data_IF_246477953492
#
_entry.id   IF_246477953492
#
_cell.length_a   1.000
_cell.length_b   1.000
_cell.length_c   1.000
_cell.angle_alpha   90.00
_cell.angle_beta   90.00
_cell.angle_gamma   90.00
#
_symmetry.space_group_name_H-M   'P 1'
#
loop_
_entity.id
_entity.type
_entity.pdbx_description
1 polymer ?
#
# COMPACT_ATOMS: atom_id res chain seq x y z
N UNK A 1 4.42 90.15 -36.56
CA UNK A 1 4.45 89.35 -35.52
C UNK A 1 3.00 87.92 -35.78
N UNK A 2 3.24 86.73 -36.19
CA UNK A 2 4.01 86.30 -35.13
C UNK A 2 2.59 85.77 -33.68
N UNK A 3 2.26 84.70 -33.34
CA UNK A 3 2.59 83.40 -33.59
C UNK A 3 1.14 82.62 -34.41
N UNK A 4 1.83 81.47 -34.65
CA UNK A 4 0.71 80.25 -35.34
C UNK A 4 0.84 79.26 -34.17
N UNK A 5 -0.51 79.10 -33.53
CA UNK A 5 -1.07 78.44 -32.53
C UNK A 5 -1.11 77.04 -33.36
N UNK A 6 0.33 76.05 -33.05
CA UNK A 6 0.60 74.67 -33.43
C UNK A 6 -0.45 73.77 -32.70
N UNK A 7 -0.84 72.47 -33.58
CA UNK A 7 -2.00 71.57 -33.17
C UNK A 7 -1.63 70.81 -31.47
N UNK A 8 -2.49 70.41 -30.69
CA UNK A 8 -2.58 70.28 -30.07
C UNK A 8 -1.73 68.51 -29.99
N UNK A 9 -0.52 68.58 -29.79
CA UNK A 9 0.38 66.97 -29.56
C UNK A 9 0.27 66.26 -28.48
N UNK A 10 -1.19 65.97 -28.31
CA UNK A 10 -2.07 64.96 -27.10
C UNK A 10 -1.52 63.68 -27.64
N UNK A 11 -0.40 62.87 -26.85
CA UNK A 11 0.10 61.43 -27.28
C UNK A 11 -1.06 60.36 -26.49
N UNK A 12 -0.93 60.01 -28.37
CA UNK A 12 -1.95 59.03 -28.30
C UNK A 12 -2.13 57.88 -27.44
N UNK A 13 -2.79 57.92 -26.63
CA UNK A 13 -3.04 57.08 -25.17
C UNK A 13 -2.91 55.35 -25.68
N UNK A 14 -1.97 54.63 -25.71
CA UNK A 14 -2.11 52.99 -26.56
C UNK A 14 -2.44 52.50 -25.54
N UNK A 15 -2.98 52.52 -24.33
CA UNK A 15 -3.50 51.71 -23.18
C UNK A 15 -4.34 50.67 -23.27
N UNK A 16 -5.61 51.41 -24.44
CA UNK A 16 -6.91 50.98 -24.67
C UNK A 16 -7.07 49.83 -24.98
N UNK A 17 -6.46 48.90 -25.46
CA UNK A 17 -6.48 47.47 -25.52
C UNK A 17 -6.65 46.79 -24.58
N UNK A 18 -5.54 46.97 -23.99
CA UNK A 18 -5.36 45.90 -22.89
C UNK A 18 -6.69 45.89 -21.90
N UNK A 19 -6.91 47.34 -21.91
CA UNK A 19 -7.94 48.10 -20.85
C UNK A 19 -9.43 47.48 -21.57
N UNK A 20 -9.42 47.16 -22.61
CA UNK A 20 -10.58 46.09 -23.23
C UNK A 20 -10.74 44.64 -23.33
N UNK A 21 -9.42 44.22 -23.52
CA UNK A 21 -9.26 42.78 -23.19
C UNK A 21 -9.54 42.29 -21.85
N UNK A 22 -9.03 42.75 -21.12
CA UNK A 22 -9.32 42.64 -19.85
C UNK A 22 -10.35 42.91 -18.69
N UNK A 23 -11.14 43.62 -19.55
CA UNK A 23 -12.66 44.03 -18.80
C UNK A 23 -13.64 43.17 -19.37
N UNK A 24 -13.41 42.57 -20.97
CA UNK A 24 -13.82 41.10 -21.57
C UNK A 24 -14.19 39.98 -21.09
N UNK A 25 -12.48 39.91 -20.77
CA UNK A 25 -11.48 38.50 -19.86
C UNK A 25 -12.86 38.75 -18.20
N UNK A 26 -12.40 39.63 -17.91
CA UNK A 26 -13.45 39.72 -16.25
C UNK A 26 -14.85 39.58 -16.56
N UNK A 27 -15.65 39.89 -17.31
CA UNK A 27 -16.67 39.74 -17.86
C UNK A 27 -16.97 38.19 -18.10
N UNK A 28 -16.59 37.24 -19.22
CA UNK A 28 -16.29 36.01 -19.31
C UNK A 28 -16.25 35.10 -18.25
N UNK A 29 -14.70 35.52 -17.54
CA UNK A 29 -14.38 34.83 -16.10
C UNK A 29 -15.83 34.85 -15.38
N UNK A 30 -16.79 35.80 -15.15
CA UNK A 30 -17.90 35.91 -14.05
C UNK A 30 -19.25 34.97 -14.53
N UNK A 31 -19.32 34.87 -16.01
CA UNK A 31 -20.62 33.86 -16.33
C UNK A 31 -20.30 32.79 -16.91
N UNK A 32 -19.47 32.03 -16.31
CA UNK A 32 -19.20 30.60 -16.59
C UNK A 32 -18.35 30.22 -14.87
N UNK A 33 -18.02 28.71 -14.98
CA UNK A 33 -17.63 28.19 -13.73
C UNK A 33 -15.98 27.94 -13.86
N UNK A 34 -15.11 29.19 -14.14
CA UNK A 34 -13.96 28.92 -14.57
C UNK A 34 -12.82 28.86 -13.87
N UNK A 35 -13.31 28.66 -12.38
CA UNK A 35 -12.06 28.57 -11.19
C UNK A 35 -12.67 27.10 -10.93
N UNK A 36 -13.83 26.39 -11.22
CA UNK A 36 -13.65 24.95 -11.11
C UNK A 36 -13.10 24.53 -12.53
N UNK A 37 -12.77 24.91 -13.28
CA UNK A 37 -12.38 24.31 -14.78
C UNK A 37 -11.29 24.30 -14.35
N UNK A 38 -10.46 25.57 -13.83
CA UNK A 38 -8.82 25.62 -13.81
C UNK A 38 -8.34 24.60 -12.46
N UNK A 39 -9.57 24.08 -11.96
CA UNK A 39 -8.82 23.44 -10.81
C UNK A 39 -9.04 21.74 -11.08
N UNK A 40 -9.81 21.71 -11.84
CA UNK A 40 -10.22 20.57 -12.46
C UNK A 40 -8.86 20.24 -13.61
N UNK A 41 -8.46 21.33 -14.45
CA UNK A 41 -7.45 20.71 -15.31
C UNK A 41 -5.75 20.82 -14.92
N UNK A 42 -6.06 21.83 -13.25
CA UNK A 42 -5.20 21.23 -13.00
C UNK A 42 -4.56 20.34 -11.96
N UNK A 43 -5.78 20.14 -11.99
CA UNK A 43 -5.55 18.16 -11.31
C UNK A 43 -5.04 17.46 -12.26
N UNK A 44 -5.72 17.36 -13.50
CA UNK A 44 -5.59 16.59 -14.59
C UNK A 44 -4.30 16.72 -14.78
N UNK A 45 -3.23 17.78 -14.99
CA UNK A 45 -2.29 18.29 -15.43
C UNK A 45 -1.39 17.65 -14.33
N UNK A 46 -1.58 17.73 -12.80
CA UNK A 46 -1.01 17.44 -11.93
C UNK A 46 -0.61 15.64 -12.04
N UNK A 47 -1.75 15.05 -12.23
CA UNK A 47 -2.27 13.48 -12.61
C UNK A 47 -1.35 12.78 -13.67
N UNK A 48 -1.06 13.67 -14.46
CA UNK A 48 -0.39 13.47 -15.87
C UNK A 48 1.10 13.63 -15.37
N UNK A 49 1.68 14.60 -14.56
CA UNK A 49 3.37 14.95 -14.74
C UNK A 49 4.12 13.42 -14.04
N UNK A 50 4.22 13.18 -13.26
CA UNK A 50 4.72 12.07 -12.85
C UNK A 50 4.81 11.38 -13.88
N UNK A 51 4.11 10.82 -14.44
CA UNK A 51 4.62 8.88 -14.96
C UNK A 51 5.02 9.84 -16.57
N UNK A 52 4.97 11.46 -16.53
CA UNK A 52 5.40 11.51 -18.42
C UNK A 52 6.19 13.23 -18.08
N UNK A 53 6.93 13.44 -17.10
CA UNK A 53 7.97 14.31 -16.93
C UNK A 53 9.20 14.47 -17.22
N UNK A 54 9.61 12.56 -16.98
CA UNK A 54 10.91 12.47 -17.09
C UNK A 54 11.43 11.04 -18.17
N UNK A 55 10.59 10.88 -19.27
CA UNK A 55 10.40 10.28 -19.92
C UNK A 55 12.04 9.76 -21.10
N UNK A 56 12.74 8.94 -20.68
CA UNK A 56 13.40 8.43 -21.81
C UNK A 56 12.24 7.22 -22.85
N UNK A 57 12.71 6.71 -23.96
CA UNK A 57 11.26 6.14 -24.83
C UNK A 57 11.41 4.40 -24.19
N UNK A 58 12.60 4.12 -23.62
CA UNK A 58 12.73 3.13 -22.82
C UNK A 58 11.53 3.08 -21.72
N UNK A 59 11.65 3.64 -20.14
CA UNK A 59 10.95 4.28 -19.68
C UNK A 59 9.46 3.92 -20.33
N UNK A 60 8.89 4.65 -21.06
CA UNK A 60 7.52 4.78 -21.35
C UNK A 60 6.83 4.04 -21.69
N UNK A 61 8.10 2.63 -22.27
CA UNK A 61 7.23 1.33 -22.76
C UNK A 61 6.77 0.84 -21.34
N UNK A 62 8.04 0.74 -20.61
CA UNK A 62 7.33 0.39 -18.83
C UNK A 62 6.16 0.60 -18.13
N UNK A 63 6.45 1.65 -18.18
CA UNK A 63 5.26 2.77 -17.86
C UNK A 63 3.70 2.56 -18.51
N UNK A 64 3.54 2.39 -19.88
CA UNK A 64 2.61 1.63 -20.52
C UNK A 64 2.14 0.22 -20.17
N UNK A 65 3.06 -0.13 -19.91
CA UNK A 65 2.81 -1.62 -19.74
C UNK A 65 2.31 -1.80 -18.30
N UNK A 66 2.42 -0.72 -17.04
CA UNK A 66 1.60 -1.47 -16.01
C UNK A 66 0.20 -0.79 -16.20
N UNK A 67 -0.91 -1.43 -15.31
CA UNK A 67 -2.01 -1.06 -15.14
C UNK A 67 -2.45 0.74 -14.45
N UNK A 68 -1.21 0.83 -14.06
CA UNK A 68 -1.21 2.18 -13.55
C UNK A 68 -0.60 3.23 -14.56
N UNK A 69 0.13 2.81 -14.93
CA UNK A 69 0.61 4.09 -16.15
C UNK A 69 -0.95 4.67 -16.84
N UNK A 70 -1.63 3.48 -17.83
CA UNK A 70 -2.41 3.86 -18.50
C UNK A 70 -4.12 4.15 -18.34
N UNK A 71 -3.96 3.84 -16.56
CA UNK A 71 -5.27 4.23 -16.03
C UNK A 71 -4.77 5.96 -15.40
N UNK A 72 -3.81 6.09 -15.09
CA UNK A 72 -2.97 7.86 -14.89
C UNK A 72 -3.40 8.76 -16.03
N UNK A 73 -3.18 8.07 -17.68
CA UNK A 73 -3.66 8.37 -18.39
C UNK A 73 -5.17 8.87 -18.67
N UNK A 74 -4.98 7.92 -18.45
CA UNK A 74 -7.22 7.54 -19.10
C UNK A 74 -7.94 8.78 -18.13
N UNK A 75 -7.45 8.59 -16.85
CA UNK A 75 -8.16 9.97 -15.69
C UNK A 75 -7.82 10.79 -16.23
N UNK A 76 -6.58 11.41 -16.59
CA UNK A 76 -5.87 12.81 -16.68
C UNK A 76 -6.61 13.29 -18.15
N UNK A 77 -6.49 13.00 -19.12
CA UNK A 77 -7.23 13.24 -20.12
C UNK A 77 -8.42 13.54 -20.11
N UNK A 78 -9.21 12.74 -19.14
CA UNK A 78 -11.29 12.74 -18.71
C UNK A 78 -11.51 14.10 -17.91
N UNK A 79 -10.18 13.97 -17.10
CA UNK A 79 -9.88 15.32 -16.17
C UNK A 79 -9.86 16.81 -17.37
N UNK A 80 -9.11 16.62 -18.34
CA UNK A 80 -9.08 17.78 -19.17
C UNK A 80 -10.25 18.18 -19.97
N UNK A 81 -10.90 16.83 -20.49
CA UNK A 81 -12.31 16.90 -21.25
C UNK A 81 -12.96 17.75 -20.22
N UNK A 82 -13.01 17.60 -19.06
CA UNK A 82 -13.96 17.79 -18.29
C UNK A 82 -13.89 19.27 -17.74
N UNK A 83 -12.38 19.98 -17.56
CA UNK A 83 -12.38 21.45 -17.43
C UNK A 83 -12.34 22.41 -18.92
N UNK A 84 -11.98 21.44 -20.07
CA UNK A 84 -12.37 22.15 -21.13
C UNK A 84 -13.99 22.36 -21.12
N UNK A 85 -15.12 21.21 -20.57
CA UNK A 85 -16.43 21.36 -20.76
C UNK A 85 -17.14 22.66 -19.73
N UNK A 86 -16.15 22.71 -18.93
CA UNK A 86 -16.51 24.01 -18.01
C UNK A 86 -16.40 25.15 -18.49
N UNK A 87 -15.33 25.02 -18.96
CA UNK A 87 -14.98 26.86 -19.83
C UNK A 87 -16.15 27.03 -21.35
N UNK A 88 -15.97 25.89 -21.90
CA UNK A 88 -16.65 26.42 -23.52
C UNK A 88 -18.23 25.61 -22.69
N UNK A 89 -18.98 24.97 -22.01
CA UNK A 89 -20.45 24.67 -22.42
C UNK A 89 -20.72 24.24 -20.79
N UNK A 90 -21.24 26.02 -19.73
CA UNK A 90 -20.97 26.18 -18.86
C UNK A 90 -23.03 24.87 -18.08
N UNK A 91 -23.52 25.04 -19.25
CA UNK A 91 -24.67 23.80 -18.88
C UNK A 91 -24.46 22.38 -18.50
N UNK A 92 -23.21 22.04 -18.97
CA UNK A 92 -23.00 20.64 -18.11
C UNK A 92 -21.95 20.94 -17.11
N UNK A 93 -22.29 21.56 -16.27
CA UNK A 93 -21.46 21.75 -15.35
C UNK A 93 -21.69 20.56 -14.31
N UNK A 94 -22.98 20.15 -14.18
CA UNK A 94 -23.56 19.10 -13.35
C UNK A 94 -22.55 17.66 -13.35
N UNK A 95 -22.94 17.48 -14.72
CA UNK A 95 -22.16 15.75 -15.07
C UNK A 95 -20.82 16.46 -15.08
N UNK A 96 -20.24 17.35 -15.27
CA UNK A 96 -18.53 17.85 -15.74
C UNK A 96 -18.17 17.83 -14.55
N UNK A 97 -18.64 18.21 -13.42
CA UNK A 97 -18.36 17.95 -11.92
C UNK A 97 -18.33 16.69 -11.22
N UNK A 98 -19.41 16.37 -11.11
CA UNK A 98 -19.32 14.75 -10.83
C UNK A 98 -18.27 13.97 -11.46
N UNK A 99 -18.30 14.21 -12.68
CA UNK A 99 -17.38 13.18 -13.07
C UNK A 99 -15.74 13.66 -13.07
N UNK A 100 -15.65 14.95 -12.58
CA UNK A 100 -14.79 15.16 -11.69
C UNK A 100 -14.05 14.41 -10.61
N UNK A 101 -15.34 14.78 -9.51
CA UNK A 101 -15.45 14.15 -8.24
C UNK A 101 -14.94 12.91 -8.30
N UNK A 102 -15.61 11.82 -9.23
CA UNK A 102 -15.55 10.51 -9.41
C UNK A 102 -13.97 9.89 -10.07
N UNK A 103 -13.68 10.77 -11.03
CA UNK A 103 -12.08 10.73 -11.50
C UNK A 103 -10.86 10.79 -10.66
N UNK A 104 -11.75 11.72 -9.75
CA UNK A 104 -10.49 12.15 -8.43
C UNK A 104 -10.57 11.29 -7.27
N UNK A 105 -11.78 10.76 -6.78
CA UNK A 105 -11.50 9.32 -6.35
C UNK A 105 -10.95 8.30 -6.75
N UNK A 106 -11.01 7.92 -7.82
CA UNK A 106 -10.48 6.61 -8.66
C UNK A 106 -9.04 6.99 -8.79
N UNK A 107 -8.49 8.30 -8.95
CA UNK A 107 -7.35 7.90 -8.58
C UNK A 107 -6.72 7.71 -7.53
N UNK A 108 -7.04 8.48 -6.73
CA UNK A 108 -6.50 8.02 -5.08
C UNK A 108 -6.72 6.63 -4.94
N UNK A 109 -7.69 5.76 -5.59
CA UNK A 109 -7.70 4.58 -5.30
C UNK A 109 -6.40 3.60 -6.18
N UNK A 110 -6.59 3.95 -7.50
CA UNK A 110 -5.48 3.52 -8.80
C UNK A 110 -4.30 3.93 -8.61
N UNK A 111 -3.58 5.13 -7.66
CA UNK A 111 -2.31 5.42 -7.93
C UNK A 111 -1.34 5.15 -6.23
N UNK A 112 -2.78 4.63 -5.50
CA UNK A 112 -1.62 4.11 -4.17
C UNK A 112 -1.36 5.39 -3.26
N UNK A 113 -1.88 6.12 -3.80
CA UNK A 113 -1.57 7.49 -2.58
C UNK A 113 0.00 8.28 -3.20
N UNK A 114 0.88 7.54 -4.41
CA UNK A 114 1.77 7.89 -4.76
C UNK A 114 2.03 9.19 -5.20
N UNK A 115 1.68 9.94 -4.50
CA UNK A 115 2.38 11.35 -4.51
C UNK A 115 1.29 12.63 -5.72
N UNK A 116 0.20 11.91 -6.07
CA UNK A 116 -1.09 12.59 -6.70
C UNK A 116 -1.68 12.90 -6.09
N UNK A 117 -1.87 13.04 -4.57
CA UNK A 117 -2.79 13.78 -3.27
C UNK A 117 -3.36 15.08 -3.85
N UNK A 118 -2.18 16.30 -4.36
CA UNK A 118 -2.64 17.68 -4.21
C UNK A 118 -3.57 16.99 -5.57
N UNK A 119 -3.75 16.69 -6.77
CA UNK A 119 -4.68 16.58 -7.82
C UNK A 119 -5.37 15.95 -7.63
N UNK A 120 -5.65 14.75 -6.83
CA UNK A 120 -6.96 14.72 -6.12
C UNK A 120 -7.65 15.73 -5.12
N UNK A 121 -6.91 16.14 -4.65
CA UNK A 121 -7.77 17.51 -4.06
C UNK A 121 -8.15 18.44 -4.89
N UNK A 122 -6.98 18.71 -5.78
CA UNK A 122 -7.17 19.70 -6.53
C UNK A 122 -8.75 19.52 -7.46
N UNK A 123 -8.72 18.14 -7.93
CA UNK A 123 -10.08 18.04 -8.61
C UNK A 123 -11.22 17.86 -8.13
N UNK A 124 -11.12 17.16 -6.48
CA UNK A 124 -12.03 17.37 -5.27
C UNK A 124 -13.12 18.49 -5.54
N UNK A 125 -12.41 19.80 -5.26
CA UNK A 125 -12.33 20.85 -4.69
C UNK A 125 -13.08 21.96 -6.22
N UNK A 126 -12.37 21.13 -7.84
CA UNK A 126 -12.99 21.58 -9.45
C UNK A 126 -14.26 21.38 -9.23
N UNK A 127 -14.62 20.04 -8.78
CA UNK A 127 -15.60 19.19 -8.85
C UNK A 127 -16.91 20.14 -7.91
N UNK A 128 -16.82 20.16 -6.77
CA UNK A 128 -17.59 20.45 -5.81
C UNK A 128 -17.47 22.36 -6.36
N UNK A 129 -16.94 23.32 -6.82
CA UNK A 129 -17.24 24.45 -7.49
C UNK A 129 -17.91 24.60 -8.88
N UNK A 130 -17.77 22.98 -9.44
CA UNK A 130 -18.40 23.16 -10.69
C UNK A 130 -20.01 22.69 -10.23
N UNK A 131 -20.60 21.75 -9.09
CA UNK A 131 -21.84 22.01 -9.16
C UNK A 131 -21.96 23.29 -8.29
N UNK A 132 -21.50 23.91 -7.57
CA UNK A 132 -22.02 24.55 -6.97
C UNK A 132 -22.20 25.78 -7.15
N UNK A 133 -21.60 26.12 -8.34
CA UNK A 133 -21.68 27.43 -9.26
C UNK A 133 -23.12 27.60 -9.73
N UNK A 134 -23.42 28.84 -9.79
CA UNK A 134 -24.55 29.30 -10.55
C UNK A 134 -24.14 30.76 -11.13
N UNK A 135 -25.43 30.35 -12.36
CA UNK A 135 -25.19 31.64 -12.96
C UNK A 135 -26.76 32.85 -12.47
N UNK A 136 -27.92 32.62 -11.82
CA UNK A 136 -28.70 33.48 -10.98
C UNK A 136 -28.21 34.47 -10.60
N UNK A 137 -28.94 35.67 -11.19
CA UNK A 137 -27.94 36.67 -10.54
C UNK A 137 -29.26 37.23 -9.50
N UNK A 138 -28.56 37.23 -8.49
CA UNK A 138 -28.59 37.40 -6.47
C UNK A 138 -29.38 38.84 -6.77
N UNK A 139 -30.63 38.27 -6.82
CA UNK A 139 -31.62 39.22 -6.38
C UNK A 139 -30.78 40.59 -5.51
N UNK A 140 -31.13 41.31 -5.90
CA UNK A 140 -30.67 42.49 -4.47
C UNK A 140 -31.68 42.55 -3.81
N UNK A 141 -31.37 42.52 -2.39
CA UNK A 141 -32.18 42.52 -1.18
C UNK A 141 -32.50 44.06 -0.83
N UNK A 142 -33.69 44.49 -1.70
CA UNK A 142 -34.23 45.73 -1.44
C UNK A 142 -34.62 46.10 0.00
N UNK A 143 -33.45 47.25 0.16
CA UNK A 143 -33.25 47.17 1.74
C UNK A 143 -33.98 48.41 1.69
N UNK A 144 -35.53 47.95 2.44
CA UNK A 144 -36.86 48.82 2.67
C UNK A 144 -36.39 49.70 4.00
N UNK A 145 -36.29 51.26 3.82
CA UNK A 145 -34.95 51.77 4.63
C UNK A 145 -35.74 51.94 6.19
N UNK A 146 -35.56 51.24 7.21
CA UNK A 146 -35.25 51.32 8.53
C UNK A 146 -33.66 51.56 8.94
N UNK A 147 -33.72 52.99 9.59
CA UNK A 147 -32.38 53.04 10.29
C UNK A 147 -32.28 52.24 11.43
N UNK A 148 -30.88 51.19 11.58
CA UNK A 148 -30.39 50.97 12.39
C UNK A 148 -29.18 50.65 12.02
N UNK A 149 -27.99 51.55 13.20
CA UNK A 149 -26.74 51.23 12.77
C UNK A 149 -25.83 49.99 12.70
N UNK A 150 -24.78 50.39 12.47
CA UNK A 150 -23.53 48.96 12.26
C UNK A 150 -23.50 48.00 13.72
N UNK A 151 -23.40 47.00 13.57
CA UNK A 151 -21.85 46.12 12.84
C UNK A 151 -22.04 44.94 12.30
N UNK A 152 -21.84 44.53 11.12
CA UNK A 152 -21.75 43.00 11.15
C UNK A 152 -20.22 42.07 11.85
N UNK A 153 -19.99 41.63 13.15
CA UNK A 153 -18.96 41.25 13.59
C UNK A 153 -19.14 39.53 13.21
N UNK A 154 -17.81 39.21 13.29
CA UNK A 154 -17.57 37.94 12.71
C UNK A 154 -17.82 36.95 13.15
N UNK A 155 -19.15 35.82 12.26
CA UNK A 155 -19.47 34.63 12.97
C UNK A 155 -18.44 33.27 11.95
N UNK A 156 -17.55 33.18 12.20
CA UNK A 156 -16.41 31.81 12.05
C UNK A 156 -16.86 30.72 13.30
N UNK A 157 -15.97 29.65 12.57
CA UNK A 157 -15.94 28.30 13.48
C UNK A 157 -17.38 27.61 14.27
N UNK A 158 -18.06 26.77 13.33
CA UNK A 158 -18.83 26.03 13.91
C UNK A 158 -18.47 24.60 13.57
N UNK A 159 -16.87 24.10 13.94
CA UNK A 159 -16.55 22.70 14.22
C UNK A 159 -16.56 22.12 15.72
N UNK A 160 -17.79 21.31 15.60
CA UNK A 160 -18.23 20.57 17.27
C UNK A 160 -18.69 19.79 17.61
N UNK A 161 -18.45 18.53 17.65
CA UNK A 161 -18.77 17.46 17.91
C UNK A 161 -20.14 17.34 18.66
N UNK A 162 -20.75 16.18 17.82
CA UNK A 162 -22.17 15.52 17.80
C UNK A 162 -22.13 14.28 18.27
N UNK A 163 -21.28 14.18 19.70
CA UNK A 163 -21.02 12.58 19.85
C UNK A 163 -21.35 12.63 21.49
N UNK A 164 -22.49 12.99 22.07
CA UNK A 164 -23.29 13.07 23.52
C UNK A 164 -24.80 12.67 23.62
N UNK A 165 -24.67 11.15 23.55
CA UNK A 165 -26.19 10.58 23.64
C UNK A 165 -25.46 9.67 24.91
N UNK A 166 -26.07 9.59 26.12
CA UNK A 166 -25.83 8.87 26.70
C UNK A 166 -26.97 7.19 26.66
N UNK A 167 -26.30 5.96 26.54
CA UNK A 167 -27.14 4.80 26.56
C UNK A 167 -28.16 4.99 28.22
N UNK A 168 -29.63 4.72 27.31
CA UNK A 168 -30.29 4.49 28.67
C UNK A 168 -30.12 3.03 29.04
N UNK A 169 -29.86 2.69 30.61
CA UNK A 169 -30.29 1.32 31.10
C UNK A 169 -31.28 0.55 30.61
N UNK A 170 -31.24 -1.01 30.37
CA UNK A 170 -32.30 -1.89 30.83
C UNK A 170 -31.40 -2.80 30.82
N UNK A 171 -31.44 -3.45 32.47
CA UNK A 171 -31.51 -4.75 32.60
C UNK A 171 -32.37 -5.70 33.61
N UNK A 172 -32.64 -6.52 34.17
CA UNK A 172 -33.51 -7.68 34.18
C UNK A 172 -34.29 -7.53 34.91
N UNK A 173 -35.18 -8.75 35.66
CA UNK A 173 -34.61 -9.76 35.81
C UNK A 173 -35.82 -10.90 35.43
N UNK A 174 -35.82 -12.77 35.78
CA UNK A 174 -35.04 -13.41 36.11
C UNK A 174 -36.23 -15.18 35.66
N UNK A 175 -35.10 -15.60 35.59
CA UNK A 175 -35.67 -17.67 36.63
C UNK A 175 -35.50 -18.43 35.21
N UNK A 176 -35.52 -19.91 36.02
CA UNK A 176 -36.15 -21.47 35.43
C UNK A 176 -35.26 -21.83 34.43
N UNK A 177 -34.60 -22.97 34.45
CA UNK A 177 -34.49 -24.16 35.38
C UNK A 177 -32.87 -24.92 34.80
N UNK A 178 -32.67 -25.75 36.04
CA UNK A 178 -31.48 -26.55 35.29
C UNK A 178 -31.77 -27.42 36.34
N UNK A 179 -30.85 -28.98 36.62
CA UNK A 179 -29.48 -29.26 35.08
C UNK A 179 -29.84 -31.02 34.74
N UNK A 180 -28.75 -31.34 34.52
CA UNK A 180 -28.54 -33.48 35.01
C UNK A 180 -28.92 -34.20 33.47
N UNK A 181 -27.60 -35.29 33.39
CA UNK A 181 -28.03 -36.38 32.42
C UNK A 181 -28.17 -35.99 31.14
N UNK A 182 -27.63 -37.13 30.62
CA UNK A 182 -27.03 -38.40 30.25
C UNK A 182 -26.97 -39.04 29.57
N UNK A 183 -25.71 -40.23 28.86
CA UNK A 183 -24.32 -40.63 29.74
C UNK A 183 -23.87 -41.33 28.26
N UNK A 184 -22.69 -41.59 28.70
CA UNK A 184 -21.52 -42.18 27.64
C UNK A 184 -21.97 -43.75 28.14
N UNK A 185 -21.82 -44.60 27.03
CA UNK A 185 -21.99 -46.32 27.03
C UNK A 185 -19.93 -46.49 26.86
N UNK A 186 -19.39 -47.03 27.38
CA UNK A 186 -18.12 -48.22 27.41
C UNK A 186 -18.16 -49.62 27.01
N UNK A 187 -17.62 -50.45 25.72
CA UNK A 187 -17.20 -51.33 26.02
C UNK A 187 -15.74 -51.59 25.26
N UNK A 188 -14.94 -52.00 26.24
CA UNK A 188 -14.61 -53.46 27.21
C UNK A 188 -14.34 -54.51 26.61
N UNK A 189 -12.98 -54.90 25.85
CA UNK A 189 -12.63 -56.12 25.90
C UNK A 189 -11.02 -55.77 25.99
N UNK A 190 -10.68 -57.20 27.13
CA UNK A 190 -9.14 -57.17 27.38
C UNK A 190 -8.96 -58.53 27.42
N UNK A 191 -7.53 -59.28 27.55
CA UNK A 191 -6.69 -59.76 27.01
C UNK A 191 -6.54 -61.05 26.60
N UNK A 192 -5.87 -62.01 25.76
CA UNK A 192 -4.68 -62.79 26.78
C UNK A 192 -3.33 -62.28 26.04
N UNK A 193 -2.67 -62.56 27.43
CA UNK A 193 -1.12 -62.83 26.54
C UNK A 193 -0.59 -64.36 26.08
N UNK A 194 0.91 -64.05 25.35
CA UNK A 194 1.36 -64.99 25.26
C UNK A 194 2.78 -64.92 24.76
N UNK A 195 3.74 -65.46 24.94
CA UNK A 195 5.25 -65.49 24.73
C UNK A 195 5.86 -66.80 24.65
N UNK A 196 7.38 -67.39 24.67
CA UNK A 196 7.94 -67.15 23.39
C UNK A 196 8.24 -68.63 22.79
N UNK A 197 9.48 -68.46 21.56
CA UNK A 197 10.83 -68.39 22.15
C UNK A 197 11.66 -68.10 21.38
N UNK A 198 13.09 -67.51 20.77
CA UNK A 198 14.02 -69.09 21.35
C UNK A 198 15.43 -68.12 21.25
N UNK A 199 16.13 -68.98 21.69
CA UNK A 199 17.70 -68.65 21.49
C UNK A 199 18.10 -68.95 19.80
N UNK A 200 19.55 -68.69 19.25
CA UNK A 200 20.89 -68.80 20.75
C UNK A 200 22.14 -67.60 20.56
N UNK A 201 22.44 -67.46 21.78
CA UNK A 201 24.12 -67.05 21.76
C UNK A 201 24.93 -67.73 21.32
N UNK A 202 26.25 -67.00 21.29
CA UNK A 202 27.00 -66.67 22.26
C UNK A 202 28.31 -65.45 21.79
N UNK A 203 28.94 -65.01 23.34
CA UNK A 203 30.11 -64.36 23.47
C UNK A 203 31.18 -63.61 22.34
N UNK A 204 31.75 -62.79 22.80
CA UNK A 204 32.43 -62.39 24.48
C UNK A 204 33.72 -61.65 24.75
N UNK A 205 34.16 -60.41 25.21
CA UNK A 205 35.33 -59.65 25.60
C UNK A 205 35.34 -59.25 24.03
N UNK A 206 36.65 -58.38 23.54
CA UNK A 206 37.58 -57.40 24.46
C UNK A 206 37.96 -56.48 23.67
N UNK A 207 38.44 -55.41 23.35
CA UNK A 207 39.15 -54.75 25.03
C UNK A 207 39.47 -52.88 25.22
N UNK A 208 39.77 -52.49 25.71
CA UNK A 208 40.87 -51.33 26.29
C UNK A 208 40.95 -50.09 24.60
N UNK A 209 40.08 -48.76 25.31
CA UNK A 209 41.09 -47.64 24.81
C UNK A 209 42.57 -47.34 25.09
N UNK A 210 42.59 -46.08 24.45
CA UNK A 210 43.14 -45.05 25.58
C UNK A 210 43.11 -43.97 24.51
N UNK A 211 42.81 -42.72 24.46
CA UNK A 211 42.36 -40.99 24.62
C UNK A 211 44.07 -40.89 23.77
N UNK A 212 43.52 -40.08 23.10
CA UNK A 212 44.79 -39.22 22.22
C UNK A 212 43.90 -37.49 22.04
N UNK A 213 44.09 -36.77 22.66
CA UNK A 213 43.21 -35.36 22.46
C UNK A 213 43.78 -34.87 20.88
N UNK A 214 42.62 -34.13 20.48
CA UNK A 214 42.87 -33.49 19.51
C UNK A 214 44.32 -32.52 18.79
N UNK A 215 44.85 -32.74 17.65
CA UNK A 215 46.16 -31.48 17.74
C UNK A 215 45.56 -30.08 16.95
N UNK A 216 46.31 -28.88 17.69
CA UNK A 216 46.15 -27.89 17.18
C UNK A 216 47.19 -28.08 15.75
N UNK A 217 46.98 -26.67 14.82
CA UNK A 217 47.89 -26.29 13.84
C UNK A 217 47.50 -27.13 12.32
N UNK A 218 46.25 -27.32 12.46
CA UNK A 218 45.49 -26.78 11.14
C UNK A 218 45.07 -25.24 11.21
N UNK A 219 45.27 -24.64 10.18
CA UNK A 219 44.64 -23.21 10.12
C UNK A 219 42.99 -23.71 9.67
N UNK A 220 42.33 -22.81 10.08
CA UNK A 220 40.70 -23.05 9.67
C UNK A 220 40.64 -22.49 7.98
N UNK A 221 39.71 -22.96 7.37
CA UNK A 221 39.73 -21.93 6.09
C UNK A 221 39.02 -21.11 6.43
N UNK A 222 39.57 -19.92 5.89
CA UNK A 222 38.77 -18.15 5.99
C UNK A 222 36.80 -18.84 6.17
N UNK A 223 36.34 -18.12 6.69
CA UNK A 223 35.04 -18.25 6.54
C UNK A 223 34.52 -18.25 4.98
N UNK A 224 34.16 -19.00 4.46
CA UNK A 224 34.17 -19.61 2.97
C UNK A 224 32.55 -18.03 2.75
N UNK A 225 32.74 -17.45 1.87
CA UNK A 225 32.27 -16.03 1.28
C UNK A 225 30.94 -16.22 1.55
N UNK A 226 30.20 -15.84 2.55
CA UNK A 226 28.56 -15.37 2.56
C UNK A 226 27.63 -16.21 1.87
N UNK A 227 27.84 -17.44 1.66
CA UNK A 227 27.56 -18.35 0.94
C UNK A 227 25.18 -18.64 1.75
N UNK A 228 24.38 -17.96 1.01
CA UNK A 228 23.37 -18.14 1.24
C UNK A 228 23.04 -19.28 1.46
N UNK A 229 22.22 -19.87 3.15
CA UNK A 229 22.43 -20.55 3.64
C UNK A 229 20.74 -21.92 3.68
N UNK A 230 20.68 -21.42 1.84
CA UNK A 230 19.71 -22.38 1.01
C UNK A 230 20.13 -22.30 -0.53
N UNK A 231 20.21 -23.31 -0.83
CA UNK A 231 20.57 -23.66 -2.42
C UNK A 231 19.99 -22.30 -3.45
N UNK A 232 20.59 -22.36 -4.38
CA UNK A 232 19.96 -21.04 -5.33
C UNK A 232 18.99 -22.08 -6.30
N UNK A 233 17.86 -21.55 -6.58
CA UNK A 233 16.83 -21.84 -7.56
C UNK A 233 15.96 -23.08 -6.42
N UNK A 234 15.96 -23.25 -5.33
CA UNK A 234 15.33 -24.26 -4.57
C UNK A 234 14.24 -23.55 -3.53
N UNK A 235 13.02 -23.56 -3.62
CA UNK A 235 11.60 -23.36 -2.28
C UNK A 235 12.40 -23.59 -1.10
N UNK A 236 12.06 -22.48 -0.18
CA UNK A 236 11.81 -22.20 1.19
C UNK A 236 10.71 -21.94 1.45
N UNK A 237 10.45 -21.71 2.96
CA UNK A 237 9.09 -21.09 3.82
C UNK A 237 10.05 -20.72 5.06
N UNK A 238 8.88 -19.79 5.26
CA UNK A 238 9.00 -19.14 6.66
C UNK A 238 7.77 -18.67 7.14
N UNK A 239 7.97 -19.73 8.47
CA UNK A 239 7.05 -19.21 9.07
C UNK A 239 7.16 -18.39 10.40
N UNK A 240 6.12 -17.49 10.74
CA UNK A 240 6.51 -16.06 11.69
C UNK A 240 5.32 -15.73 12.22
N UNK A 241 5.50 -15.71 13.66
CA UNK A 241 4.02 -15.09 14.70
C UNK A 241 3.73 -13.42 13.75
N UNK A 242 4.98 -13.18 14.01
CA UNK A 242 4.75 -11.65 13.33
C UNK A 242 6.23 -11.41 12.28
N UNK A 243 5.62 -10.55 11.16
CA UNK A 243 6.29 -9.99 9.97
C UNK A 243 5.72 -8.45 9.83
N UNK A 244 7.33 -7.62 10.16
CA UNK A 244 7.08 -6.24 9.71
C UNK A 244 7.82 -6.26 8.75
N UNK A 245 7.52 -5.11 7.39
CA UNK A 245 8.22 -4.66 6.29
C UNK A 245 7.62 -3.23 6.23
N UNK A 246 8.89 -2.82 6.23
CA UNK A 246 9.09 -1.32 5.53
C UNK A 246 9.81 -1.01 3.98
N UNK A 247 9.16 0.06 3.65
CA UNK A 247 9.42 0.50 2.25
C UNK A 247 9.51 -0.42 1.48
N UNK A 248 8.24 -1.25 1.75
CA UNK A 248 7.99 -2.27 0.94
C UNK A 248 7.24 -1.94 -0.38
N UNK A 249 7.41 -2.25 -1.87
CA UNK A 249 7.30 -2.19 -2.82
C UNK A 249 6.81 -3.68 -3.24
N UNK A 250 5.65 -3.86 -4.32
CA UNK A 250 5.27 -5.14 -5.26
C UNK A 250 5.63 -5.17 -6.54
N UNK A 251 6.87 -5.19 -7.43
CA UNK A 251 7.03 -5.06 -8.16
C UNK A 251 6.30 -5.70 -9.73
N UNK A 252 6.07 -6.74 -9.22
CA UNK A 252 5.34 -7.42 -10.31
C UNK A 252 5.34 -8.82 -9.84
N UNK A 253 4.79 -9.84 -11.01
CA UNK A 253 5.05 -11.46 -10.98
C UNK A 253 6.59 -11.23 -12.11
N UNK A 254 7.42 -12.36 -11.73
CA UNK A 254 8.56 -12.57 -12.60
C UNK A 254 8.47 -14.12 -12.76
N UNK A 255 9.03 -14.55 -13.90
CA UNK A 255 9.36 -16.27 -14.38
C UNK A 255 10.51 -16.31 -13.45
N UNK A 256 11.22 -17.41 -12.49
CA UNK A 256 12.25 -17.57 -12.05
C UNK A 256 12.07 -19.40 -11.78
N UNK A 257 13.83 -19.90 -12.56
CA UNK A 257 13.59 -21.33 -12.03
C UNK A 257 13.77 -21.66 -11.51
N UNK A 258 12.85 -22.71 -10.76
CA UNK A 258 12.95 -23.45 -9.57
C UNK A 258 12.70 -24.64 -9.91
N UNK A 259 14.41 -25.76 -9.12
CA UNK A 259 14.26 -27.51 -9.44
C UNK A 259 14.46 -27.58 -11.20
N UNK A 260 14.27 -26.45 -12.07
CA UNK A 260 14.56 -26.82 -13.26
C UNK A 260 13.56 -26.59 -14.27
N UNK A 261 12.21 -25.99 -13.28
CA UNK A 261 11.08 -25.11 -14.27
C UNK A 261 10.76 -24.07 -13.81
N UNK A 262 10.75 -23.25 -15.32
CA UNK A 262 10.01 -22.07 -15.08
C UNK A 262 9.18 -21.50 -13.95
N UNK A 263 8.76 -21.16 -13.04
CA UNK A 263 7.96 -20.99 -12.25
C UNK A 263 7.50 -19.43 -12.23
N UNK A 264 6.32 -18.92 -12.25
CA UNK A 264 5.73 -17.28 -11.76
C UNK A 264 6.19 -17.53 -10.08
N UNK A 265 7.12 -16.01 -9.81
CA UNK A 265 6.76 -15.82 -8.36
C UNK A 265 6.54 -14.06 -8.27
N UNK A 266 5.47 -14.05 -7.26
CA UNK A 266 5.86 -12.91 -6.62
C UNK A 266 7.27 -12.00 -6.41
N UNK A 267 7.35 -10.77 -7.30
CA UNK A 267 8.71 -10.01 -6.80
C UNK A 267 8.12 -8.84 -5.70
N UNK A 268 9.05 -8.46 -4.93
CA UNK A 268 8.71 -7.22 -3.79
C UNK A 268 10.10 -7.21 -3.66
N UNK A 269 10.07 -5.71 -3.34
CA UNK A 269 11.39 -5.10 -2.70
C UNK A 269 11.03 -4.44 -1.58
N UNK A 270 12.19 -4.52 -0.44
CA UNK A 270 12.31 -3.89 0.85
C UNK A 270 13.49 -3.44 1.23
N UNK A 271 13.05 -1.91 2.22
CA UNK A 271 14.47 -1.60 3.11
C UNK A 271 14.72 -2.56 4.48
N UNK A 272 13.31 -3.04 5.03
CA UNK A 272 13.61 -3.29 6.38
C UNK A 272 12.47 -4.38 6.70
N UNK A 273 12.87 -5.21 6.93
CA UNK A 273 12.38 -6.73 7.86
C UNK A 273 12.57 -6.73 9.20
N UNK A 274 11.05 -7.41 9.71
CA UNK A 274 11.49 -7.63 11.53
C UNK A 274 10.41 -9.11 11.18
N UNK A 275 11.01 -9.89 12.11
CA UNK A 275 10.41 -11.13 12.15
C UNK A 275 10.44 -11.57 12.96
N UNK A 276 8.85 -12.14 13.85
CA UNK A 276 9.08 -12.51 15.36
C UNK A 276 8.68 -14.17 15.55
N UNK A 277 9.24 -14.02 16.53
CA UNK A 277 9.59 -16.22 16.09
C UNK A 277 9.75 -16.90 14.72
N UNK A 278 10.81 -16.14 14.38
CA UNK A 278 11.23 -16.71 13.20
C UNK A 278 11.75 -18.51 12.88
N UNK A 279 10.80 -19.23 12.17
CA UNK A 279 11.36 -20.79 11.71
C UNK A 279 11.43 -20.63 10.03
N UNK A 280 12.63 -20.66 9.93
CA UNK A 280 12.58 -21.05 8.42
C UNK A 280 13.13 -22.86 8.15
N UNK A 281 12.50 -23.18 7.24
CA UNK A 281 12.65 -24.39 5.96
C UNK A 281 13.23 -24.57 4.85
N UNK A 282 14.05 -24.89 4.75
CA UNK A 282 15.00 -25.18 3.52
C UNK A 282 15.67 -26.35 2.80
N UNK A 283 14.77 -27.09 1.69
CA UNK A 283 15.14 -28.50 1.47
C UNK A 283 16.70 -28.45 0.66
N UNK A 284 17.69 -29.60 1.49
CA UNK A 284 18.91 -30.14 1.15
C UNK A 284 18.93 -30.92 -0.03
N UNK A 285 17.39 -31.48 -0.75
CA UNK A 285 17.52 -32.70 -1.34
C UNK A 285 17.80 -33.86 -0.76
N UNK A 286 17.57 -35.10 -1.26
CA UNK A 286 17.83 -36.54 -0.49
C UNK A 286 16.88 -37.11 0.30
N UNK A 287 15.78 -36.34 0.54
CA UNK A 287 14.42 -36.25 2.02
C UNK A 287 15.32 -35.65 3.54
N UNK A 288 16.31 -34.36 3.54
CA UNK A 288 16.93 -33.85 3.87
C UNK A 288 16.28 -32.50 4.21
N UNK A 289 16.08 -31.58 5.34
CA UNK A 289 15.54 -30.51 5.45
C UNK A 289 16.24 -29.43 6.33
N UNK A 290 16.83 -28.50 6.13
CA UNK A 290 17.67 -27.44 7.07
C UNK A 290 16.20 -26.59 7.43
N UNK A 291 16.26 -26.71 9.03
CA UNK A 291 15.67 -25.92 10.03
C UNK A 291 16.22 -25.26 10.71
N UNK A 292 16.23 -23.67 10.38
CA UNK A 292 16.65 -22.51 10.90
C UNK A 292 15.60 -21.66 11.73
N UNK A 293 15.66 -21.82 13.39
CA UNK A 293 14.43 -21.58 14.36
C UNK A 293 15.32 -20.06 15.43
N UNK A 294 15.05 -19.08 14.94
CA UNK A 294 15.31 -18.01 16.39
C UNK A 294 15.09 -18.34 17.90
N UNK A 295 15.06 -17.60 18.75
CA UNK A 295 14.95 -17.93 20.23
C UNK A 295 13.72 -17.22 20.57
N UNK A 296 12.60 -17.98 21.30
CA UNK A 296 11.41 -18.05 21.59
C UNK A 296 11.08 -16.31 21.99
N UNK A 297 10.62 -15.61 21.69
CA UNK A 297 10.24 -14.15 21.61
C UNK A 297 11.22 -13.39 20.47
N UNK A 298 11.94 -13.88 20.30
CA UNK A 298 13.06 -12.68 19.63
C UNK A 298 12.65 -12.25 18.43
N UNK A 299 12.95 -11.56 17.72
CA UNK A 299 12.93 -10.56 16.59
C UNK A 299 13.81 -10.90 15.61
N UNK A 300 14.08 -11.52 14.70
CA UNK A 300 15.25 -11.27 13.80
C UNK A 300 15.27 -9.88 13.43
N UNK A 301 16.01 -9.39 12.61
CA UNK A 301 15.76 -8.22 11.49
C UNK A 301 16.81 -8.26 10.58
N UNK A 302 16.37 -7.45 9.28
CA UNK A 302 16.97 -7.16 8.18
C UNK A 302 17.10 -5.32 7.86
N UNK A 303 18.21 -4.56 8.39
CA UNK A 303 18.33 -3.40 8.20
C UNK A 303 18.78 -2.73 7.51
N UNK A 304 19.25 -3.18 6.46
CA UNK A 304 20.79 -2.61 5.68
C UNK A 304 21.01 -3.19 4.42
N UNK A 305 20.19 -2.14 3.71
CA UNK A 305 20.43 -2.25 2.00
C UNK A 305 18.97 -2.47 1.52
N UNK A 306 18.83 -2.44 -0.16
CA UNK A 306 17.52 -3.25 -0.66
C UNK A 306 17.60 -4.63 -0.42
N UNK A 307 16.49 -4.87 -0.13
CA UNK A 307 16.08 -6.20 0.03
C UNK A 307 14.99 -6.39 -0.96
N UNK A 308 15.46 -7.72 -1.59
CA UNK A 308 14.49 -8.24 -3.21
C UNK A 308 13.66 -9.67 -2.51
N UNK A 309 12.62 -9.96 -2.49
CA UNK A 309 11.99 -11.40 -2.38
C UNK A 309 11.26 -11.95 -3.08
N UNK A 310 11.94 -13.17 -3.64
CA UNK A 310 11.12 -13.61 -5.00
C UNK A 310 9.94 -14.92 -3.88
N UNK A 311 8.70 -15.00 -4.22
CA UNK A 311 7.88 -15.42 -3.63
C UNK A 311 6.35 -16.17 -3.99
N UNK A 312 6.92 -17.45 -4.00
CA UNK A 312 5.58 -18.37 -4.63
C UNK A 312 3.96 -17.50 -4.13
N UNK A 313 4.44 -17.78 -2.60
CA UNK A 313 2.95 -17.59 -1.64
C UNK A 313 3.64 -16.45 -0.53
N UNK A 314 2.45 -15.74 -0.01
CA UNK A 314 2.34 -15.23 1.17
C UNK A 314 0.91 -15.50 1.71
N UNK A 315 0.36 -15.67 2.72
CA UNK A 315 -0.43 -15.91 3.35
C UNK A 315 -0.66 -15.81 5.16
N UNK A 316 -1.19 -14.91 5.33
CA UNK A 316 -1.18 -14.58 6.93
C UNK A 316 -2.30 -13.38 7.44
N UNK A 317 -2.18 -13.06 8.17
CA UNK A 317 -3.34 -11.55 8.69
C UNK A 317 -2.59 -10.31 8.51
N UNK A 318 -3.13 -9.74 7.37
CA UNK A 318 -2.42 -8.38 7.19
C UNK A 318 -3.10 -7.49 8.00
N UNK A 319 -2.42 -6.88 8.99
CA UNK A 319 -3.20 -5.58 9.78
C UNK A 319 -2.91 -4.11 9.14
N UNK A 320 -4.15 -3.84 8.87
CA UNK A 320 -5.13 -2.54 8.24
C UNK A 320 -4.90 -1.65 9.58
N UNK A 321 -4.53 -0.57 9.89
CA UNK A 321 -4.68 0.38 11.12
C UNK A 321 -5.95 -0.24 12.36
N UNK A 322 -5.07 -1.76 12.71
CA UNK A 322 -5.71 -2.70 13.86
C UNK A 322 -6.62 -3.32 13.32
N UNK A 323 -7.21 -3.21 11.90
CA UNK A 323 -8.18 -4.85 11.20
C UNK A 323 -7.15 -5.59 10.68
N UNK A 324 -7.67 -7.20 11.13
CA UNK A 324 -7.17 -8.01 10.73
C UNK A 324 -7.56 -8.62 9.63
N UNK A 325 -7.30 -8.27 8.45
CA UNK A 325 -7.57 -9.05 7.15
C UNK A 325 -6.88 -10.13 6.39
N UNK A 326 -7.52 -11.40 6.09
CA UNK A 326 -6.96 -12.74 6.33
C UNK A 326 -6.31 -12.43 4.68
N UNK A 327 -5.14 -12.95 4.26
CA UNK A 327 -4.71 -12.83 2.82
C UNK A 327 -3.92 -13.73 2.17
N UNK A 328 -3.93 -14.25 1.17
CA UNK A 328 -3.61 -15.33 0.51
C UNK A 328 -2.82 -15.22 -1.15
N UNK A 329 -1.13 -14.36 -1.07
CA UNK A 329 -1.30 -13.68 -2.06
C UNK A 329 -0.42 -15.03 -2.81
N UNK A 330 -0.46 -15.10 -4.09
CA UNK A 330 -0.08 -15.35 -5.01
C UNK A 330 0.04 -15.30 -6.41
N UNK A 331 0.98 -15.41 -7.28
CA UNK A 331 1.19 -15.03 -8.93
C UNK A 331 -0.39 -14.75 -9.61
N UNK A 332 -1.40 -15.77 -9.47
CA UNK A 332 -2.45 -15.42 -9.68
C UNK A 332 -3.72 -14.78 -9.20
N UNK A 333 -3.19 -14.71 -7.84
CA UNK A 333 -3.90 -13.65 -6.93
C UNK A 333 -3.03 -12.33 -6.17
N UNK A 334 -2.32 -11.70 -6.77
CA UNK A 334 -1.16 -10.80 -6.59
C UNK A 334 -1.95 -9.32 -5.40
N UNK A 335 -0.98 -8.91 -4.35
CA UNK A 335 -1.24 -7.78 -3.58
C UNK A 335 -2.19 -6.62 -4.55
N UNK A 336 -3.19 -6.66 -4.30
CA UNK A 336 -4.22 -5.42 -4.81
C UNK A 336 -3.47 -3.92 -4.99
N UNK A 337 -2.67 -3.65 -4.01
CA UNK A 337 -2.34 -2.48 -3.02
C UNK A 337 -0.75 -2.45 -2.92
N UNK A 338 0.14 -1.73 -3.66
CA UNK A 338 1.97 -1.64 -2.57
C UNK A 338 1.28 -0.54 -1.49
N UNK A 339 1.78 -0.96 -0.70
CA UNK A 339 1.99 -0.24 0.65
C UNK A 339 3.32 0.01 1.21
N UNK A 340 4.00 1.27 1.35
CA UNK A 340 4.99 1.31 1.55
C UNK A 340 5.71 0.38 3.28
N UNK A 341 4.19 0.37 3.65
CA UNK A 341 4.73 -0.54 5.32
C UNK A 341 3.67 -1.77 5.37
N UNK A 342 3.67 -2.74 5.83
CA UNK A 342 2.86 -3.31 6.09
C UNK A 342 3.54 -4.37 7.28
N UNK A 343 2.53 -4.78 8.32
CA UNK A 343 2.24 -5.42 9.37
C UNK A 343 1.66 -6.84 8.95
N UNK A 344 1.97 -8.21 9.38
CA UNK A 344 1.14 -9.56 9.13
C UNK A 344 1.50 -10.55 10.34
N UNK A 345 0.36 -10.92 10.73
CA UNK A 345 0.37 -11.81 11.98
C UNK A 345 0.22 -13.34 11.70
N UNK A 346 0.28 -14.34 12.27
CA UNK A 346 0.12 -15.90 11.64
C UNK A 346 0.79 -15.79 10.08
N UNK A 347 1.96 -15.68 9.85
CA UNK A 347 2.54 -15.89 8.65
C UNK A 347 3.16 -16.82 8.16
N UNK A 348 2.55 -17.45 6.93
CA UNK A 348 3.79 -18.55 6.10
C UNK A 348 3.96 -17.84 4.83
N UNK A 349 5.11 -17.63 4.70
CA UNK A 349 5.85 -17.42 3.12
C UNK A 349 6.61 -18.49 2.84
N UNK A 350 6.34 -18.65 1.47
CA UNK A 350 7.31 -19.44 0.80
C UNK A 350 7.60 -19.12 0.03
N UNK A 351 8.99 -19.00 -0.48
CA UNK A 351 9.88 -17.97 -1.34
C UNK A 351 10.91 -19.14 -2.33
N UNK A 352 11.67 -18.45 -3.11
CA UNK A 352 12.72 -19.37 -3.78
C UNK A 352 14.15 -18.29 -3.78
N UNK A 353 13.67 -17.54 -3.36
CA UNK A 353 15.11 -16.69 -3.29
C UNK A 353 14.88 -15.29 -3.05
N UNK A 354 15.84 -14.92 -1.60
CA UNK A 354 16.03 -13.57 -1.30
C UNK A 354 17.23 -12.58 -1.32
N UNK A 355 17.45 -11.62 -2.07
CA UNK A 355 18.77 -10.89 -2.36
C UNK A 355 19.26 -9.59 -1.86
N UNK A 356 19.93 -9.53 -1.21
CA UNK A 356 20.66 -8.15 -0.33
C UNK A 356 19.87 -8.65 0.98
N UNK A 357 20.50 -6.96 1.80
CA UNK A 357 20.13 -7.65 2.92
C UNK A 357 21.36 -8.30 3.94
N UNK A 358 21.48 -8.26 5.32
CA UNK A 358 21.72 -9.49 6.30
C UNK A 358 20.47 -9.63 7.37
N UNK A 359 20.35 -10.87 7.50
CA UNK A 359 19.56 -11.50 8.08
C UNK A 359 20.05 -11.96 9.71
N UNK A 360 19.65 -10.87 10.99
CA UNK A 360 20.29 -11.23 12.26
C UNK A 360 19.17 -12.01 12.64
N UNK A 361 19.74 -13.00 13.40
CA UNK A 361 18.82 -14.02 13.72
C UNK A 361 18.99 -14.37 15.24
N UNK A 362 18.73 -13.46 16.60
CA UNK A 362 18.92 -13.93 17.99
C UNK A 362 18.87 -15.32 18.47
N UNK A 363 19.75 -15.94 18.90
CA UNK A 363 19.74 -16.91 19.16
C UNK A 363 19.03 -18.14 18.24
N UNK A 364 19.41 -17.93 17.45
CA UNK A 364 19.77 -19.35 16.06
C UNK A 364 20.24 -20.59 16.72
N UNK A 365 19.13 -21.34 16.21
CA UNK A 365 19.22 -22.91 16.30
C UNK A 365 18.81 -23.43 15.42
N UNK A 366 19.94 -24.37 14.18
CA UNK A 366 20.19 -24.52 13.12
C UNK A 366 20.23 -26.26 13.81
N UNK A 367 19.32 -27.11 12.96
CA UNK A 367 18.91 -28.66 12.66
C UNK A 367 19.10 -29.03 11.49
N UNK A 368 19.45 -29.98 10.99
CA UNK A 368 19.10 -30.80 9.93
C UNK A 368 17.93 -32.07 10.66
N UNK A 369 16.75 -32.19 9.58
CA UNK A 369 16.15 -33.01 9.45
C UNK A 369 16.03 -33.97 8.37
#
# INVERSE_FOLDING_TARGET
MLLNGGPDDRPARRSSGLHRAWRAFRAWRRGRPFWAGLFVGLSGLVILAPPYANLRLGDLVISIKTFGGVSALLIGVLLEIAAGALWFRPGFRFPAGVVAVLLSLIALVTTNLGGFLVGTILGLLGGALAVSWTDRPRKAKTTGGHGSTATPLAALSLVGVVLLQPPTTTEPPPASEAPTSSSVPSTTVEPPSSSPPSSTTPSTSESSAPSTPPSEDQPLPPPEDNTPLVAANRAWTLNASRLELGGLDFTGVEEVPLDGEQVEVLRFTATSLKITNLVQTADLGDGHSLVTAAAPGSVSTIDSGRIELFTLRLKGNLDVLGLKIPVDYTPANPPPLNVPFATFTEVAVRNTDLRGGVLRIPGAHISVT
#
